data_IF_307188663164
#
_entry.id   IF_307188663164
#
_cell.length_a   1.000
_cell.length_b   1.000
_cell.length_c   1.000
_cell.angle_alpha   90.00
_cell.angle_beta   90.00
_cell.angle_gamma   90.00
#
_symmetry.space_group_name_H-M   'P 1'
#
loop_
_entity.id
_entity.type
_entity.pdbx_description
1 polymer ?
#
# COMPACT_ATOMS: atom_id res chain seq x y z
N UNK A 1 -17.30 40.90 23.43
CA UNK A 1 -15.57 41.15 22.96
C UNK A 1 -15.37 40.81 21.93
N UNK A 2 -14.89 41.76 20.91
CA UNK A 2 -14.64 41.31 19.41
C UNK A 2 -12.86 41.13 19.84
N UNK A 3 -12.56 40.06 19.28
CA UNK A 3 -11.73 39.30 19.31
C UNK A 3 -10.83 39.94 17.68
N UNK A 4 -9.93 40.70 18.49
CA UNK A 4 -9.06 41.55 17.08
C UNK A 4 -8.37 41.01 16.26
N UNK A 5 -8.66 39.89 15.19
CA UNK A 5 -7.32 39.63 14.39
C UNK A 5 -6.61 40.29 14.49
N UNK A 6 -5.46 40.30 14.32
CA UNK A 6 -4.38 40.84 14.07
C UNK A 6 -3.70 40.08 13.10
N UNK A 7 -3.59 40.59 11.76
CA UNK A 7 -2.71 40.19 10.71
C UNK A 7 -3.21 40.02 9.17
N UNK A 8 -3.67 41.18 8.87
CA UNK A 8 -4.66 41.01 7.45
C UNK A 8 -3.88 40.82 6.14
N UNK A 9 -2.55 40.22 6.35
CA UNK A 9 -1.94 39.71 5.14
C UNK A 9 -2.65 38.94 4.18
N UNK A 10 -3.13 39.41 2.81
CA UNK A 10 -3.13 38.01 2.07
C UNK A 10 -2.70 36.84 1.93
N UNK A 11 -2.87 36.25 1.00
CA UNK A 11 -2.14 34.70 0.77
C UNK A 11 -1.19 35.65 -0.30
N UNK A 12 -1.58 36.13 -1.05
CA UNK A 12 -0.50 36.74 -2.24
C UNK A 12 0.43 37.78 -1.86
N UNK A 13 0.28 38.76 -0.17
CA UNK A 13 1.42 39.14 0.40
C UNK A 13 2.24 38.38 1.08
N UNK A 14 1.54 37.25 1.80
CA UNK A 14 2.42 36.11 1.72
C UNK A 14 3.37 35.15 1.16
N UNK A 15 3.03 34.78 0.36
CA UNK A 15 3.73 34.42 -1.26
C UNK A 15 4.84 35.41 -1.33
N UNK A 16 4.70 36.80 -1.47
CA UNK A 16 5.80 37.46 -1.94
C UNK A 16 6.61 37.68 -1.09
N UNK A 17 6.39 38.31 -0.29
CA UNK A 17 7.00 38.00 1.53
C UNK A 17 8.24 36.87 1.79
N UNK A 18 7.95 35.83 1.45
CA UNK A 18 8.91 34.82 1.46
C UNK A 18 9.32 34.60 0.23
N UNK A 19 8.84 35.02 -0.95
CA UNK A 19 10.09 34.50 -2.18
C UNK A 19 11.28 35.25 -1.80
N UNK A 20 10.68 37.15 -1.44
CA UNK A 20 11.67 38.00 -1.60
C UNK A 20 12.44 37.18 0.56
N UNK A 21 12.40 37.24 0.97
CA UNK A 21 13.18 36.56 2.29
C UNK A 21 14.13 35.60 1.44
N UNK A 22 13.80 34.77 0.49
CA UNK A 22 14.80 33.69 -0.20
C UNK A 22 15.26 34.05 -1.11
N UNK A 23 15.28 35.54 -1.35
CA UNK A 23 16.00 36.13 -2.29
C UNK A 23 15.61 35.61 -3.61
N UNK A 24 14.87 35.05 -4.22
CA UNK A 24 14.01 34.52 -5.38
C UNK A 24 13.46 35.46 -6.45
N UNK A 25 13.77 35.50 -7.86
CA UNK A 25 13.33 36.27 -8.80
C UNK A 25 11.97 36.02 -8.40
N UNK A 26 11.15 36.55 -9.26
CA UNK A 26 9.59 36.50 -9.49
C UNK A 26 10.07 35.90 -10.74
N UNK A 27 10.88 35.56 -11.63
CA UNK A 27 10.42 35.01 -13.01
C UNK A 27 11.29 33.71 -12.50
N UNK A 28 12.26 33.59 -11.65
CA UNK A 28 12.89 32.06 -11.52
C UNK A 28 11.55 31.01 -10.30
N UNK A 29 11.00 31.69 -9.71
CA UNK A 29 10.15 31.40 -9.20
C UNK A 29 8.65 30.95 -9.86
N UNK A 30 8.35 31.24 -11.44
CA UNK A 30 7.30 31.19 -12.06
C UNK A 30 7.88 29.89 -13.18
N UNK A 31 8.85 30.23 -13.03
CA UNK A 31 9.54 28.88 -13.68
C UNK A 31 10.30 27.60 -13.19
N UNK A 32 10.22 27.73 -11.73
CA UNK A 32 10.42 26.59 -11.14
C UNK A 32 9.08 25.65 -10.88
N UNK A 33 8.14 26.67 -10.98
CA UNK A 33 6.71 26.44 -10.44
C UNK A 33 5.76 25.93 -11.89
N UNK A 34 6.41 26.23 -13.28
CA UNK A 34 5.82 25.91 -14.63
C UNK A 34 4.31 26.91 -14.54
N UNK A 35 5.05 28.29 -14.14
CA UNK A 35 3.60 28.94 -14.38
C UNK A 35 4.21 29.96 -15.07
N UNK A 36 3.04 30.86 -15.59
CA UNK A 36 3.39 32.23 -16.83
C UNK A 36 4.12 33.12 -15.51
N UNK A 37 4.94 34.35 -15.56
CA UNK A 37 4.94 35.34 -15.31
C UNK A 37 3.95 36.14 -14.59
N UNK A 38 2.92 36.45 -15.21
CA UNK A 38 1.77 36.96 -15.14
C UNK A 38 0.79 36.60 -13.94
N UNK A 39 0.71 35.21 -13.92
CA UNK A 39 -0.05 34.76 -13.05
C UNK A 39 0.36 34.51 -11.56
N UNK A 40 1.72 34.51 -11.41
CA UNK A 40 2.53 34.54 -10.01
C UNK A 40 2.33 36.00 -9.85
N UNK A 41 2.61 36.92 -10.67
CA UNK A 41 2.39 38.66 -10.71
C UNK A 41 0.67 38.71 -9.96
N UNK A 42 -0.18 38.43 -10.64
CA UNK A 42 -1.59 38.52 -10.23
C UNK A 42 -1.91 37.72 -8.61
N UNK A 43 -1.15 36.53 -8.31
CA UNK A 43 -1.36 36.16 -6.94
C UNK A 43 -0.74 37.01 -6.10
N UNK A 44 1.07 37.60 -6.07
CA UNK A 44 1.13 38.38 -5.37
C UNK A 44 0.84 39.74 -5.33
N UNK A 45 -0.35 40.33 -5.79
CA UNK A 45 -0.93 41.72 -6.04
C UNK A 45 -2.43 41.31 -5.42
N UNK A 46 -2.65 40.46 -5.29
CA UNK A 46 -4.10 39.96 -5.22
C UNK A 46 -5.34 40.13 -5.89
N UNK A 47 -4.61 40.26 -7.18
CA UNK A 47 -5.92 40.08 -8.12
C UNK A 47 -6.35 38.76 -8.15
N UNK A 48 -5.25 38.00 -8.44
CA UNK A 48 -6.32 36.48 -8.16
C UNK A 48 -5.63 35.34 -7.08
N UNK A 49 -6.15 34.53 -6.55
CA UNK A 49 -6.08 33.34 -5.59
C UNK A 49 -5.26 32.49 -6.48
N UNK A 50 -4.33 31.66 -5.67
CA UNK A 50 -3.91 30.42 -6.37
C UNK A 50 -5.01 29.59 -6.06
N UNK A 51 -5.10 28.35 -6.76
CA UNK A 51 -6.32 27.00 -6.69
C UNK A 51 -5.64 26.26 -5.06
N UNK A 52 -5.91 25.33 -4.63
CA UNK A 52 -5.69 24.35 -3.60
C UNK A 52 -4.47 23.90 -3.76
N UNK A 53 -4.25 23.43 -5.27
CA UNK A 53 -3.59 22.46 -5.72
C UNK A 53 -1.83 23.32 -5.26
N UNK A 54 -1.91 24.14 -5.89
CA UNK A 54 -1.06 24.99 -5.98
C UNK A 54 0.12 25.85 -4.67
N UNK A 55 -0.80 26.02 -3.98
CA UNK A 55 -0.86 26.07 -2.21
C UNK A 55 0.16 25.00 -1.93
N UNK A 56 -0.37 24.14 -2.23
CA UNK A 56 0.99 23.09 -1.92
C UNK A 56 2.22 22.73 -2.20
N UNK A 57 2.39 23.20 -3.36
CA UNK A 57 3.84 23.41 -4.76
C UNK A 57 3.80 24.57 -4.01
N UNK A 58 3.15 25.93 -3.77
CA UNK A 58 4.18 27.15 -3.46
C UNK A 58 4.81 27.04 -1.67
N UNK A 59 3.89 26.27 -0.76
CA UNK A 59 4.24 25.87 0.37
C UNK A 59 5.69 24.70 0.28
N UNK A 60 5.53 24.16 -0.54
CA UNK A 60 7.20 23.36 -0.47
C UNK A 60 8.64 24.20 -1.15
N UNK A 61 8.11 24.77 -2.23
CA UNK A 61 9.17 25.70 -2.59
C UNK A 61 9.57 27.16 -1.67
N UNK A 62 8.49 27.36 -1.03
CA UNK A 62 8.96 28.41 0.15
C UNK A 62 9.31 27.70 1.20
N UNK A 63 9.48 26.19 1.45
CA UNK A 63 9.90 25.92 2.47
C UNK A 63 8.99 26.30 3.86
N UNK A 64 7.64 26.69 4.06
CA UNK A 64 6.53 26.66 4.82
C UNK A 64 5.53 25.85 4.67
N UNK A 65 4.67 25.62 5.65
CA UNK A 65 3.36 24.95 6.28
C UNK A 65 2.28 25.58 4.95
N UNK A 66 1.53 24.67 3.65
CA UNK A 66 0.46 25.21 2.93
C UNK A 66 -0.54 26.15 3.93
N UNK A 67 -0.91 25.76 5.81
CA UNK A 67 -1.63 26.55 6.74
C UNK A 67 -0.80 27.67 7.25
N UNK A 68 0.01 28.26 6.97
CA UNK A 68 0.60 29.37 7.06
C UNK A 68 0.06 30.22 5.84
N UNK A 69 0.64 29.88 4.78
CA UNK A 69 -0.14 30.53 3.62
C UNK A 69 -1.14 30.23 3.53
N UNK A 70 -2.39 29.58 3.98
CA UNK A 70 -3.75 30.46 4.07
C UNK A 70 -3.87 31.15 4.98
N UNK A 71 -3.59 31.21 5.91
CA UNK A 71 -3.96 31.64 7.51
C UNK A 71 -2.98 33.07 7.91
N UNK A 72 -1.94 33.18 7.72
CA UNK A 72 -0.96 34.01 8.24
C UNK A 72 -0.34 33.53 9.74
N UNK A 73 -0.61 32.19 10.09
CA UNK A 73 -0.37 31.59 11.45
C UNK A 73 0.65 30.61 11.54
N UNK A 74 2.20 31.10 11.78
CA UNK A 74 2.81 30.46 12.10
C UNK A 74 2.33 29.52 13.46
N UNK A 75 2.80 27.84 13.10
CA UNK A 75 1.95 27.31 14.03
C UNK A 75 3.29 27.49 15.67
N UNK A 76 3.08 28.10 16.28
CA UNK A 76 3.64 28.09 17.61
C UNK A 76 2.78 28.94 18.93
N UNK A 77 1.93 29.42 18.21
CA UNK A 77 1.13 30.23 19.38
C UNK A 77 -0.31 29.44 19.47
N UNK A 78 -0.86 28.32 19.46
CA UNK A 78 -2.00 27.72 19.95
C UNK A 78 -1.83 27.18 20.72
N UNK A 79 -2.52 26.96 22.00
CA UNK A 79 -2.64 26.38 23.11
C UNK A 79 -3.77 25.07 22.44
N UNK A 80 -3.90 24.82 21.37
CA UNK A 80 -3.89 23.14 21.01
C UNK A 80 -3.42 22.13 21.11
N UNK A 81 -3.01 20.82 21.56
CA UNK A 81 -2.34 19.91 21.62
C UNK A 81 -2.00 20.22 20.45
N UNK A 82 -0.72 20.22 19.92
CA UNK A 82 0.22 20.01 18.62
C UNK A 82 -0.77 18.74 17.64
N UNK A 83 -1.71 18.99 16.97
CA UNK A 83 -1.75 18.11 15.72
C UNK A 83 -0.23 17.77 15.47
N UNK A 84 0.11 16.54 15.96
CA UNK A 84 1.19 15.79 15.39
C UNK A 84 1.22 15.91 14.13
N UNK A 85 1.91 16.69 12.93
CA UNK A 85 1.84 15.99 11.98
C UNK A 85 1.32 14.82 11.81
N UNK A 86 1.16 14.03 10.81
CA UNK A 86 1.02 12.68 10.22
C UNK A 86 2.90 12.92 9.72
N UNK A 87 3.54 12.98 10.37
CA UNK A 87 5.28 12.28 10.72
C UNK A 87 4.49 11.20 9.56
N UNK A 88 4.90 10.96 8.75
CA UNK A 88 5.07 9.42 7.90
C UNK A 88 5.34 8.66 9.58
N UNK A 89 4.38 8.33 9.95
CA UNK A 89 4.20 7.68 11.00
C UNK A 89 5.14 6.08 10.38
N UNK A 90 6.23 5.97 10.22
CA UNK A 90 6.72 4.18 10.83
C UNK A 90 5.92 4.32 11.51
N UNK A 91 4.63 3.78 11.99
CA UNK A 91 4.02 3.27 12.81
C UNK A 91 5.09 2.29 13.62
N UNK A 92 5.82 2.40 14.67
CA UNK A 92 6.80 1.60 14.84
C UNK A 92 6.50 0.28 15.29
N UNK A 93 7.04 -0.55 14.40
CA UNK A 93 6.19 -1.95 14.48
C UNK A 93 5.09 -2.04 13.91
N UNK A 94 5.03 -1.50 12.35
CA UNK A 94 3.80 -1.95 11.50
C UNK A 94 4.59 -2.20 9.96
N UNK A 95 4.88 -3.17 9.38
CA UNK A 95 4.94 -2.87 8.00
C UNK A 95 3.83 -3.07 7.24
N UNK A 96 3.67 -2.33 6.05
CA UNK A 96 3.23 -2.21 4.81
C UNK A 96 3.43 -3.42 3.78
N UNK A 97 2.84 -4.59 3.80
CA UNK A 97 2.34 -5.38 2.87
C UNK A 97 1.97 -5.60 1.81
N UNK A 98 2.79 -5.58 0.78
CA UNK A 98 2.37 -5.91 -0.84
C UNK A 98 1.33 -7.13 -0.94
N UNK A 99 -0.02 -6.06 -1.08
CA UNK A 99 -1.23 -7.32 -1.55
C UNK A 99 -1.80 -7.04 -3.41
N UNK A 100 -2.12 -8.22 -3.46
CA UNK A 100 -2.33 -8.89 -4.91
C UNK A 100 -4.01 -9.26 -5.15
N UNK A 101 -4.87 -7.98 -4.38
CA UNK A 101 -5.90 -8.08 -3.87
C UNK A 101 -7.22 -8.84 -5.53
N UNK A 102 -6.38 -8.12 -6.54
CA UNK A 102 -7.12 -8.41 -8.32
C UNK A 102 -6.89 -9.73 -8.69
N UNK A 103 -6.04 -10.87 -8.16
CA UNK A 103 -5.85 -12.02 -7.95
C UNK A 103 -6.43 -13.29 -7.76
N UNK A 104 -7.56 -13.42 -8.40
CA UNK A 104 -8.40 -14.92 -8.20
C UNK A 104 -7.71 -16.08 -8.02
N UNK A 105 -7.61 -16.03 -6.60
CA UNK A 105 -6.50 -17.73 -6.04
C UNK A 105 -7.65 -18.47 -6.07
N UNK A 106 -7.86 -19.27 -6.57
CA UNK A 106 -9.52 -19.84 -6.88
C UNK A 106 -9.04 -21.56 -6.60
N UNK A 107 -9.69 -21.97 -6.47
CA UNK A 107 -9.97 -23.79 -6.13
C UNK A 107 -9.99 -24.75 -7.17
N UNK A 108 -10.36 -24.13 -8.54
CA UNK A 108 -10.46 -24.83 -10.06
C UNK A 108 -9.95 -24.35 -11.38
N UNK A 109 -10.39 -22.84 -11.18
CA UNK A 109 -9.94 -21.82 -12.74
C UNK A 109 -9.52 -20.64 -12.25
N UNK A 110 -8.62 -20.19 -11.78
CA UNK A 110 -7.83 -18.58 -11.72
C UNK A 110 -7.23 -18.81 -12.51
N UNK A 111 -7.11 -17.52 -13.47
CA UNK A 111 -5.80 -17.17 -14.34
C UNK A 111 -5.01 -16.22 -13.71
N UNK A 112 -4.21 -16.15 -13.16
CA UNK A 112 -2.94 -15.13 -13.46
C UNK A 112 -3.35 -14.03 -14.72
N UNK A 113 -4.17 -13.38 -14.80
CA UNK A 113 -4.47 -12.42 -15.67
C UNK A 113 -2.92 -11.95 -16.11
N UNK A 114 -2.12 -12.50 -17.39
CA UNK A 114 -1.65 -11.77 -18.20
C UNK A 114 -1.07 -10.68 -18.11
N UNK A 115 -0.06 -10.21 -17.24
CA UNK A 115 0.49 -8.86 -17.19
C UNK A 115 -0.15 -8.14 -15.61
N UNK A 116 -1.01 -9.26 -14.19
CA UNK A 116 -0.42 -8.64 -12.95
C UNK A 116 0.95 -9.10 -12.63
N UNK A 117 1.90 -7.47 -12.52
CA UNK A 117 3.23 -8.81 -11.79
C UNK A 117 3.86 -7.31 -10.76
N UNK A 118 2.73 -6.52 -10.51
CA UNK A 118 2.73 -5.62 -9.48
C UNK A 118 1.75 -5.70 -8.56
N UNK A 119 1.54 -5.50 -7.23
CA UNK A 119 1.06 -5.59 -6.23
C UNK A 119 -0.03 -4.07 -6.95
N UNK A 120 -1.50 -4.33 -6.36
CA UNK A 120 -2.35 -3.47 -6.74
C UNK A 120 -2.89 -2.67 -5.38
N UNK A 121 -1.98 -2.78 -3.89
CA UNK A 121 -2.34 -2.36 -2.96
C UNK A 121 -1.73 -2.94 -1.74
N UNK A 122 -1.56 -2.35 -0.64
CA UNK A 122 -0.70 -2.79 0.36
C UNK A 122 -1.72 -3.14 1.73
N UNK A 123 -1.06 -3.68 2.98
CA UNK A 123 -2.00 -4.06 4.28
C UNK A 123 -0.85 -4.04 5.15
N UNK A 124 -1.37 -3.10 6.00
CA UNK A 124 -0.85 -3.53 7.30
C UNK A 124 -1.13 -4.02 8.16
N UNK A 125 0.06 -5.01 8.43
CA UNK A 125 0.64 -5.66 10.03
C UNK A 125 1.58 -5.39 10.89
N UNK A 126 1.37 -6.17 11.63
CA UNK A 126 1.98 -5.95 12.83
C UNK A 126 3.85 -6.65 12.65
N UNK A 127 4.87 -5.87 12.65
CA UNK A 127 6.04 -6.53 12.89
C UNK A 127 5.95 -7.52 14.52
N UNK A 128 5.44 -7.16 14.84
CA UNK A 128 5.39 -8.36 15.93
C UNK A 128 4.96 -9.62 15.40
N UNK A 129 3.79 -9.79 15.17
CA UNK A 129 3.18 -10.59 14.26
C UNK A 129 3.56 -11.46 13.14
N UNK A 130 4.50 -10.97 12.33
CA UNK A 130 5.73 -11.16 11.52
C UNK A 130 6.52 -12.09 11.70
N UNK A 131 7.06 -11.63 12.78
CA UNK A 131 8.76 -12.18 13.60
C UNK A 131 8.14 -13.31 14.57
N UNK A 132 6.33 -13.46 14.86
CA UNK A 132 6.25 -14.77 15.34
C UNK A 132 5.90 -15.50 14.43
N UNK A 133 5.64 -15.22 13.14
CA UNK A 133 5.37 -15.70 12.27
C UNK A 133 6.40 -16.55 11.32
N UNK A 134 7.94 -15.93 11.87
CA UNK A 134 8.87 -15.86 11.20
C UNK A 134 8.79 -15.35 9.76
N UNK A 135 8.39 -14.35 9.75
CA UNK A 135 8.34 -13.86 7.86
C UNK A 135 9.17 -12.09 7.96
N UNK A 136 9.98 -12.21 7.22
CA UNK A 136 10.05 -10.71 6.85
C UNK A 136 9.14 -10.22 5.89
N UNK A 137 9.19 -8.57 6.05
CA UNK A 137 8.34 -8.07 5.83
C UNK A 137 8.36 -7.89 4.12
N UNK A 138 9.43 -7.88 3.65
CA UNK A 138 9.93 -7.89 2.23
C UNK A 138 9.73 -9.38 1.38
N UNK A 139 9.39 -10.63 1.97
CA UNK A 139 9.00 -11.56 1.82
C UNK A 139 7.67 -12.06 1.74
N UNK A 140 6.78 -11.32 2.73
CA UNK A 140 5.31 -11.66 2.74
C UNK A 140 4.46 -10.99 1.74
N UNK A 141 3.77 -11.56 1.30
CA UNK A 141 2.73 -10.94 0.27
C UNK A 141 1.05 -11.46 1.11
N UNK A 142 -0.22 -10.34 0.54
CA UNK A 142 -1.06 -10.76 1.07
C UNK A 142 -2.12 -10.91 -0.28
N UNK A 143 -2.73 -12.15 -0.43
CA UNK A 143 -3.87 -12.92 -1.15
C UNK A 143 -4.85 -13.04 -0.35
N UNK A 144 -6.25 -13.01 -1.57
CA UNK A 144 -7.38 -13.29 -1.22
C UNK A 144 -7.82 -14.36 -1.63
N UNK A 145 -8.47 -15.20 -0.78
CA UNK A 145 -9.34 -16.64 -1.48
C UNK A 145 -10.36 -16.60 -1.84
N UNK A 146 -10.38 -16.91 -3.46
CA UNK A 146 -11.36 -17.46 -3.84
C UNK A 146 -12.28 -18.72 -3.84
N UNK A 147 -12.94 -19.13 -3.69
CA UNK A 147 -13.97 -20.52 -3.93
C UNK A 147 -13.97 -21.25 -2.06
N UNK A 148 -14.41 -22.37 -2.51
CA UNK A 148 -14.73 -23.14 -1.32
C UNK A 148 -14.11 -24.53 -1.22
N UNK A 149 -12.42 -24.46 -1.85
CA UNK A 149 -11.78 -26.12 -2.18
C UNK A 149 -11.26 -26.19 -0.89
N UNK A 150 -11.03 -25.49 -0.06
CA UNK A 150 -9.94 -25.30 1.12
C UNK A 150 -10.67 -25.41 2.18
N UNK A 151 -11.97 -25.43 2.30
CA UNK A 151 -12.95 -25.45 3.54
C UNK A 151 -12.96 -27.09 4.19
N UNK A 152 -12.60 -26.76 5.67
CA UNK A 152 -13.27 -25.62 6.34
C UNK A 152 -12.07 -24.44 6.58
N UNK A 153 -10.62 -25.08 6.45
CA UNK A 153 -9.72 -24.16 6.77
C UNK A 153 -9.12 -23.01 6.39
N UNK A 154 -9.44 -22.34 5.17
CA UNK A 154 -9.96 -21.42 3.98
C UNK A 154 -10.84 -21.01 3.37
N UNK A 155 -11.63 -20.38 4.25
CA UNK A 155 -13.34 -19.79 3.20
C UNK A 155 -13.49 -18.93 2.01
N UNK A 156 -14.24 -17.97 1.21
CA UNK A 156 -14.67 -17.38 0.24
C UNK A 156 -13.95 -16.49 1.29
N UNK A 157 -13.38 -15.67 0.34
CA UNK A 157 -12.79 -13.96 0.81
C UNK A 157 -11.91 -13.67 2.05
N UNK A 158 -11.28 -14.82 2.51
CA UNK A 158 -10.65 -14.95 3.83
C UNK A 158 -9.11 -14.58 2.97
N UNK A 159 -8.49 -13.66 3.99
CA UNK A 159 -7.38 -13.03 3.57
C UNK A 159 -6.09 -14.26 3.71
N UNK A 160 -5.16 -14.26 3.40
CA UNK A 160 -3.90 -14.94 3.08
C UNK A 160 -2.98 -14.33 3.40
N UNK A 161 -2.07 -14.29 4.47
CA UNK A 161 -0.63 -14.09 4.23
C UNK A 161 0.34 -15.05 4.07
N UNK A 162 0.91 -14.92 2.78
CA UNK A 162 1.96 -15.83 1.85
C UNK A 162 3.55 -15.53 2.43
N UNK A 163 4.00 -16.66 2.62
CA UNK A 163 5.59 -16.33 2.61
C UNK A 163 6.07 -16.38 1.67
N UNK A 164 6.66 -15.72 0.77
CA UNK A 164 7.23 -15.90 -0.77
C UNK A 164 9.03 -16.51 -0.66
N UNK A 165 9.35 -16.88 0.62
CA UNK A 165 10.78 -17.62 0.72
C UNK A 165 10.77 -18.59 0.45
N UNK A 166 9.47 -19.48 0.90
CA UNK A 166 9.49 -20.61 1.30
C UNK A 166 8.63 -21.52 0.02
N UNK A 167 9.77 -21.51 -1.01
CA UNK A 167 9.51 -22.37 -2.55
C UNK A 167 9.57 -23.65 -2.38
N UNK A 168 10.01 -24.16 -1.20
CA UNK A 168 10.47 -25.11 -1.29
C UNK A 168 9.42 -26.27 -0.72
N UNK A 169 8.72 -27.09 -0.83
CA UNK A 169 7.28 -27.82 -0.05
C UNK A 169 8.17 -28.71 1.41
N UNK A 170 7.68 -28.36 2.16
CA UNK A 170 8.07 -28.86 3.38
C UNK A 170 7.00 -29.93 4.10
N UNK A 171 6.68 -31.08 4.33
CA UNK A 171 5.46 -31.79 4.78
C UNK A 171 4.51 -31.10 4.67
N UNK A 172 3.35 -31.31 5.28
CA UNK A 172 2.09 -31.41 4.83
C UNK A 172 1.05 -29.88 4.99
N UNK A 173 1.62 -28.64 4.25
CA UNK A 173 1.45 -27.53 4.25
C UNK A 173 0.82 -27.15 3.45
N UNK A 174 0.45 -25.75 3.45
CA UNK A 174 -0.93 -25.03 2.43
C UNK A 174 0.11 -24.04 1.71
N UNK A 175 0.36 -24.31 0.46
CA UNK A 175 1.10 -23.37 -0.37
C UNK A 175 0.19 -22.67 -1.58
N UNK A 176 0.07 -21.11 -2.23
CA UNK A 176 0.18 -20.98 -3.35
C UNK A 176 0.88 -21.73 -4.34
N UNK A 177 -0.10 -22.12 -5.17
CA UNK A 177 0.66 -22.81 -6.68
C UNK A 177 0.28 -22.10 -7.78
N UNK A 178 1.17 -22.40 -9.00
CA UNK A 178 1.01 -21.83 -10.18
C UNK A 178 1.41 -22.92 -10.85
N UNK A 179 -0.02 -23.00 -12.12
CA UNK A 179 0.42 -24.12 -13.11
C UNK A 179 -0.37 -23.26 -14.11
N UNK A 180 0.56 -23.04 -14.99
CA UNK A 180 0.32 -22.07 -16.30
C UNK A 180 0.17 -20.53 -16.13
N UNK A 181 -1.48 -20.23 -15.80
CA UNK A 181 -2.17 -18.99 -15.86
C UNK A 181 -2.95 -18.97 -14.63
N UNK A 182 -2.86 -20.16 -13.92
CA UNK A 182 -3.95 -20.56 -12.82
C UNK A 182 -3.27 -20.27 -11.05
N UNK A 183 -3.64 -20.07 -10.31
CA UNK A 183 -3.22 -19.92 -9.08
C UNK A 183 -3.77 -20.88 -8.17
N UNK A 184 -3.33 -21.59 -7.44
CA UNK A 184 -4.48 -22.23 -6.60
C UNK A 184 -3.96 -21.93 -5.62
N UNK A 185 -4.72 -22.12 -4.19
CA UNK A 185 -4.49 -22.90 -2.75
C UNK A 185 -4.73 -24.24 -2.22
N UNK A 186 -3.66 -24.75 -2.36
CA UNK A 186 -3.55 -26.47 -2.05
C UNK A 186 -2.86 -26.44 -0.37
N UNK A 187 -2.88 -27.65 -0.17
CA UNK A 187 -2.36 -28.44 0.70
C UNK A 187 -1.33 -29.31 -0.12
N UNK A 188 -0.26 -29.22 0.45
CA UNK A 188 0.52 -29.84 -0.78
C UNK A 188 1.53 -31.52 0.06
N UNK A 189 1.58 -32.37 0.01
CA UNK A 189 1.97 -33.42 0.48
C UNK A 189 3.14 -34.31 -0.49
N UNK A 190 4.46 -34.37 0.40
CA UNK A 190 5.37 -35.14 -0.35
C UNK A 190 5.15 -36.81 -0.49
N UNK A 191 5.17 -36.92 -1.81
CA UNK A 191 4.79 -38.70 -2.00
C UNK A 191 5.99 -39.32 -2.59
N UNK A 192 6.47 -40.73 -2.82
CA UNK A 192 7.76 -41.68 -3.54
C UNK A 192 7.86 -41.11 -4.70
N UNK A 193 6.75 -40.73 -5.31
CA UNK A 193 6.90 -40.78 -7.08
C UNK A 193 6.90 -38.95 -7.28
N UNK A 194 6.39 -38.10 -6.86
CA UNK A 194 5.60 -36.83 -7.00
C UNK A 194 5.66 -36.17 -5.72
N UNK A 195 4.16 -35.51 -6.13
CA UNK A 195 3.49 -34.58 -5.21
C UNK A 195 1.43 -34.94 -5.07
N UNK A 196 1.55 -34.98 -4.25
CA UNK A 196 -0.41 -34.64 -3.88
C UNK A 196 -0.50 -33.00 -3.62
N UNK A 197 -1.50 -32.55 -4.65
CA UNK A 197 -2.13 -30.93 -4.25
C UNK A 197 -3.76 -31.74 -3.40
N UNK A 198 -3.57 -31.34 -2.46
CA UNK A 198 -5.15 -31.96 -1.59
C UNK A 198 -5.83 -30.68 -1.20
N UNK A 199 -6.99 -30.46 -1.38
CA UNK A 199 -8.23 -29.27 -1.00
C UNK A 199 -8.71 -29.94 0.00
N UNK A 200 -8.91 -29.34 1.28
CA UNK A 200 -9.41 -29.70 2.61
C UNK A 200 -10.47 -29.72 2.47
N UNK A 201 -11.33 -29.23 1.62
CA UNK A 201 -13.10 -29.78 1.36
C UNK A 201 -12.68 -31.12 0.62
N UNK A 202 -12.89 -31.92 1.42
CA UNK A 202 -12.46 -33.63 0.34
C UNK A 202 -13.90 -34.29 0.19
N UNK A 203 -15.07 -33.35 0.36
CA UNK A 203 -16.10 -33.99 -0.23
C UNK A 203 -16.19 -33.63 -1.66
N UNK A 204 -15.96 -32.17 -1.91
CA UNK A 204 -16.19 -31.74 -3.05
C UNK A 204 -15.22 -31.92 -4.01
N UNK A 205 -13.76 -31.90 -3.51
CA UNK A 205 -12.40 -31.82 -4.30
C UNK A 205 -11.79 -33.39 -4.02
N UNK A 206 -11.55 -34.10 -5.01
CA UNK A 206 -10.34 -35.12 -5.16
C UNK A 206 -8.91 -34.64 -5.25
N UNK A 207 -8.40 -35.35 -4.52
CA UNK A 207 -6.72 -34.88 -4.21
C UNK A 207 -6.18 -35.05 -5.86
N UNK A 208 -5.25 -34.25 -6.54
CA UNK A 208 -4.57 -34.32 -7.50
C UNK A 208 -2.92 -34.66 -7.39
N UNK A 209 -2.78 -36.00 -7.94
CA UNK A 209 -1.67 -36.88 -8.14
C UNK A 209 -0.96 -36.12 -9.16
N UNK A 210 0.74 -35.64 -8.87
CA UNK A 210 1.84 -35.24 -9.88
C UNK A 210 2.88 -36.46 -9.59
N UNK A 211 2.86 -36.80 -11.04
CA UNK A 211 4.69 -37.47 -10.89
C UNK A 211 5.62 -36.24 -10.49
N UNK A 212 6.57 -36.69 -10.11
CA UNK A 212 8.20 -35.68 -10.49
C UNK A 212 8.64 -34.92 -11.60
N UNK A 213 8.11 -35.23 -12.59
CA UNK A 213 7.93 -34.50 -13.71
C UNK A 213 7.02 -33.54 -14.10
N UNK A 214 5.90 -33.86 -13.16
CA UNK A 214 4.66 -33.01 -13.30
C UNK A 214 4.94 -32.09 -12.13
N UNK A 215 5.50 -32.20 -11.13
CA UNK A 215 5.72 -31.19 -10.16
C UNK A 215 6.97 -30.58 -10.23
N UNK A 216 7.68 -30.73 -10.78
CA UNK A 216 9.01 -29.92 -11.86
C UNK A 216 8.26 -28.73 -12.31
N UNK A 217 7.53 -28.61 -12.89
CA UNK A 217 6.72 -27.87 -13.90
C UNK A 217 5.61 -26.66 -13.18
N UNK A 218 5.15 -27.27 -11.75
CA UNK A 218 4.69 -26.55 -10.94
C UNK A 218 5.29 -25.11 -10.34
N UNK A 219 5.00 -23.98 -10.24
CA UNK A 219 5.59 -23.15 -9.19
C UNK A 219 5.11 -22.53 -8.31
N UNK A 220 6.31 -22.63 -7.14
CA UNK A 220 5.03 -22.69 -5.62
C UNK A 220 5.55 -21.03 -5.77
N UNK A 221 4.42 -19.94 -5.07
CA UNK A 221 4.60 -18.37 -5.25
C UNK A 221 4.91 -18.76 -3.77
N UNK A 222 4.57 -19.50 -3.03
CA UNK A 222 4.82 -19.33 -1.50
C UNK A 222 4.34 -20.12 -0.28
N UNK A 223 4.36 -20.42 0.92
CA UNK A 223 3.73 -20.98 2.05
C UNK A 223 2.67 -20.33 2.49
N UNK A 224 1.24 -20.50 2.32
CA UNK A 224 0.85 -19.73 3.16
C UNK A 224 0.97 -19.99 5.28
N UNK A 225 1.14 -18.68 5.60
CA UNK A 225 1.42 -18.86 7.10
C UNK A 225 0.65 -17.99 8.10
N UNK A 226 -0.47 -17.29 7.77
CA UNK A 226 -1.20 -16.80 8.36
C UNK A 226 -2.65 -16.75 7.64
N UNK A 227 -4.08 -16.80 7.88
CA UNK A 227 -5.32 -16.64 7.22
C UNK A 227 -5.64 -15.58 8.40
N UNK A 228 -6.24 -14.35 8.01
CA UNK A 228 -7.09 -13.61 8.35
C UNK A 228 -8.84 -13.75 7.87
N UNK A 229 -9.70 -14.65 8.78
CA UNK A 229 -11.61 -14.58 8.53
C UNK A 229 -12.37 -13.56 8.67
N UNK A 230 -12.89 -12.62 7.87
CA UNK A 230 -13.61 -11.99 7.98
C UNK A 230 -14.99 -13.18 8.95
N UNK A 231 -16.14 -12.44 10.26
CA UNK A 231 -17.01 -12.87 10.53
C UNK A 231 -18.34 -12.11 10.41
N UNK A 232 -18.15 -11.59 9.24
CA UNK A 232 -19.67 -10.22 8.64
C UNK A 232 -20.23 -11.50 7.57
#
# INVERSE_FOLDING_TARGET
MRVKFKNNSSIGSRIRELREQKKISRNAMAENLGLSLSALQNWETSQTEPIASMIITLAEELGVEPSYLLTGEKNGDVDSPPIKRAQKHEISGVSMIDCFCSVNVSAGFGSFNEGVTAPDGQVPYSDSLLQKLGIKSTHAAVFWADGTSMRPTIDDGDQMLVDLSKKEIKGDKIYLVQNRESVWVKRVKLNWNGIELISDNKEEYAPITLTKEEADKLEIIGQVAYIGKSVI
#
